data_IF_663642866838
#
_entry.id   IF_663642866838
#
_cell.length_a   1.000
_cell.length_b   1.000
_cell.length_c   1.000
_cell.angle_alpha   90.00
_cell.angle_beta   90.00
_cell.angle_gamma   90.00
#
_symmetry.space_group_name_H-M   'P 1'
#
loop_
_entity.id
_entity.type
_entity.pdbx_description
1 polymer ?
#
# COMPACT_ATOMS: atom_id res chain seq x y z
N UNK A 1 13.01 6.25 -11.04
CA UNK A 1 12.19 5.77 -11.54
C UNK A 1 11.50 5.15 -10.16
N UNK A 2 11.77 4.16 -9.34
CA UNK A 2 11.11 3.29 -8.22
C UNK A 2 10.64 4.22 -7.24
N UNK A 3 11.06 5.30 -6.89
CA UNK A 3 11.03 6.25 -5.80
C UNK A 3 9.39 6.83 -6.63
N UNK A 4 9.22 6.78 -7.59
CA UNK A 4 7.74 7.35 -8.25
C UNK A 4 6.98 6.35 -8.11
N UNK A 5 7.21 5.00 -8.37
CA UNK A 5 6.15 4.53 -8.09
C UNK A 5 6.21 4.09 -7.01
N UNK A 6 7.06 3.79 -5.88
CA UNK A 6 6.47 4.05 -4.12
C UNK A 6 5.50 4.96 -3.94
N UNK A 7 6.27 6.37 -4.44
CA UNK A 7 4.67 7.34 -4.00
C UNK A 7 3.36 6.57 -5.15
N UNK A 8 3.70 6.49 -6.07
CA UNK A 8 2.02 6.22 -6.54
C UNK A 8 1.50 4.59 -5.71
N UNK A 9 2.13 3.80 -5.09
CA UNK A 9 1.76 2.77 -4.99
C UNK A 9 1.20 3.19 -3.43
N UNK A 10 2.11 4.18 -2.84
CA UNK A 10 1.08 4.37 -1.15
C UNK A 10 -0.03 5.83 -1.59
N UNK A 11 0.00 6.33 -2.77
CA UNK A 11 -1.10 7.06 -2.73
C UNK A 11 -2.43 6.65 -3.22
N UNK A 12 -2.29 5.69 -4.22
CA UNK A 12 -3.30 4.55 -4.49
C UNK A 12 -3.83 3.80 -3.99
N UNK A 13 -2.57 2.67 -3.51
CA UNK A 13 -3.44 1.22 -2.90
C UNK A 13 -2.96 1.14 -1.17
N UNK A 14 -2.88 2.25 -0.77
CA UNK A 14 -2.78 2.73 0.84
C UNK A 14 -3.79 2.19 1.94
N UNK A 15 -5.22 2.91 1.16
CA UNK A 15 -6.38 2.45 1.67
C UNK A 15 -6.59 1.09 1.73
N UNK A 16 -6.48 0.35 0.19
CA UNK A 16 -6.54 -1.09 0.18
C UNK A 16 -5.55 -1.65 1.21
N UNK A 17 -5.01 -1.94 1.52
CA UNK A 17 -3.62 -1.99 2.13
C UNK A 17 -3.89 -1.86 3.59
N UNK A 18 -4.09 -0.59 3.58
CA UNK A 18 -4.84 -0.31 5.00
C UNK A 18 -6.15 -1.19 5.48
N UNK A 19 -7.17 -1.01 4.66
CA UNK A 19 -8.66 -2.16 5.10
C UNK A 19 -7.49 -3.37 5.37
N UNK A 20 -7.21 -4.33 4.49
CA UNK A 20 -7.01 -5.22 4.02
C UNK A 20 -6.36 -5.86 5.48
N UNK A 21 -5.39 -5.18 5.75
CA UNK A 21 -4.62 -5.45 6.93
C UNK A 21 -5.43 -5.07 8.63
N UNK A 22 -6.66 -4.06 8.73
CA UNK A 22 -7.11 -4.41 9.26
C UNK A 22 -8.08 -5.45 9.57
N UNK A 23 -8.41 -5.93 8.39
CA UNK A 23 -9.44 -6.97 8.33
C UNK A 23 -8.52 -8.48 8.71
N UNK A 24 -6.98 -8.59 8.66
CA UNK A 24 -6.65 -9.46 8.48
C UNK A 24 -5.63 -9.60 10.57
N UNK A 25 -5.33 -8.50 10.99
CA UNK A 25 -5.71 -8.34 12.18
C UNK A 25 -6.64 -8.55 13.16
N UNK A 26 -7.75 -8.11 12.78
CA UNK A 26 -9.15 -8.24 13.26
C UNK A 26 -9.42 -9.92 13.21
N UNK A 27 -9.27 -10.99 12.11
CA UNK A 27 -9.02 -12.25 12.11
C UNK A 27 -8.19 -12.89 13.09
N UNK A 28 -6.92 -12.55 12.92
CA UNK A 28 -5.87 -12.89 14.12
C UNK A 28 -6.15 -12.28 15.66
N UNK A 29 -6.78 -11.38 16.26
CA UNK A 29 -7.32 -11.11 17.09
C UNK A 29 -8.16 -11.83 17.54
N UNK A 30 -9.42 -12.48 16.88
CA UNK A 30 -10.74 -12.76 17.12
C UNK A 30 -9.95 -14.67 17.45
N UNK A 31 -8.84 -14.77 16.71
CA UNK A 31 -8.29 -16.59 17.07
C UNK A 31 -6.68 -16.36 17.86
N UNK A 32 -6.35 -15.17 18.53
CA UNK A 32 -5.65 -15.17 19.56
C UNK A 32 -6.67 -15.24 20.73
N UNK A 33 -7.67 -14.03 20.68
CA UNK A 33 -8.71 -14.65 22.12
C UNK A 33 -9.42 -15.93 21.86
N UNK A 34 -9.44 -16.92 20.93
CA UNK A 34 -10.11 -18.03 21.02
C UNK A 34 -9.42 -19.26 21.21
N UNK A 35 -7.93 -18.56 21.75
CA UNK A 35 -7.05 -19.82 22.04
C UNK A 35 -6.10 -20.57 20.51
N UNK A 36 -6.52 -20.45 19.93
CA UNK A 36 -6.34 -20.71 18.78
C UNK A 36 -4.99 -20.79 17.83
N UNK A 37 -4.36 -19.64 18.51
CA UNK A 37 -3.31 -18.49 17.81
C UNK A 37 -1.92 -18.34 19.17
N UNK A 38 -0.74 -19.07 19.26
CA UNK A 38 0.06 -18.83 20.42
C UNK A 38 0.64 -17.34 20.22
N UNK A 39 0.35 -16.97 21.10
CA UNK A 39 0.97 -15.43 22.15
C UNK A 39 2.92 -16.13 22.61
N UNK A 40 3.05 -14.93 22.40
CA UNK A 40 4.44 -15.06 23.32
C UNK A 40 4.67 -13.71 24.07
N UNK A 41 5.32 -14.21 25.42
CA UNK A 41 5.76 -13.61 26.36
C UNK A 41 6.65 -12.48 25.94
N UNK A 42 7.05 -11.42 25.92
CA UNK A 42 7.97 -10.45 26.07
C UNK A 42 7.95 -9.58 27.56
N UNK A 43 9.35 -10.28 28.25
CA UNK A 43 9.77 -9.49 29.05
C UNK A 43 10.29 -8.27 28.69
N UNK A 44 9.80 -6.98 28.84
CA UNK A 44 10.66 -5.33 28.52
C UNK A 44 11.79 -5.23 29.65
N UNK A 45 12.75 -5.98 29.49
CA UNK A 45 14.35 -5.45 30.55
C UNK A 45 14.04 -4.10 30.41
N UNK A 46 13.12 -3.30 31.27
CA UNK A 46 13.35 -1.91 31.71
C UNK A 46 12.60 -1.90 33.27
N UNK A 47 13.33 -0.53 33.89
CA UNK A 47 13.59 -0.51 35.08
C UNK A 47 12.38 -0.71 35.86
N UNK A 48 10.97 -1.42 35.43
CA UNK A 48 10.16 -0.96 35.99
C UNK A 48 9.45 -3.07 36.14
N UNK A 49 10.09 -3.42 34.99
CA UNK A 49 9.97 -4.81 34.85
C UNK A 49 8.53 -5.16 34.16
N UNK A 50 8.32 -4.64 33.52
CA UNK A 50 6.73 -4.95 32.87
C UNK A 50 6.77 -5.86 31.57
N UNK A 51 6.16 -7.23 32.12
CA UNK A 51 5.63 -7.82 31.10
C UNK A 51 4.54 -7.87 30.33
N UNK A 52 5.09 -8.07 28.73
CA UNK A 52 4.14 -7.47 27.67
C UNK A 52 3.88 -8.94 27.24
N UNK A 53 2.27 -9.45 26.97
CA UNK A 53 1.79 -10.23 26.09
C UNK A 53 2.05 -9.71 24.52
N UNK A 54 2.36 -10.44 23.45
CA UNK A 54 2.27 -9.91 22.55
C UNK A 54 2.01 -11.34 21.52
N UNK A 55 0.96 -10.89 20.18
CA UNK A 55 0.86 -11.95 19.12
C UNK A 55 1.83 -11.87 17.96
N UNK A 56 2.91 -12.92 18.42
CA UNK A 56 3.71 -13.03 17.29
C UNK A 56 3.19 -12.90 15.78
N UNK A 57 2.02 -13.40 15.34
CA UNK A 57 1.04 -13.80 14.40
C UNK A 57 1.09 -12.35 14.01
N UNK A 58 0.36 -11.32 14.84
CA UNK A 58 -0.15 -10.58 14.32
C UNK A 58 1.57 -9.25 13.56
N UNK A 59 2.65 -9.60 14.39
CA UNK A 59 3.50 -8.64 14.45
C UNK A 59 4.61 -9.16 12.98
N UNK A 60 4.17 -10.67 12.77
CA UNK A 60 4.77 -10.70 11.13
C UNK A 60 3.89 -10.22 9.86
N UNK A 61 2.44 -11.44 10.16
CA UNK A 61 1.27 -10.93 9.40
C UNK A 61 0.67 -9.63 8.89
N UNK A 62 1.23 -9.24 9.38
CA UNK A 62 0.01 -7.64 9.49
C UNK A 62 1.09 -7.08 8.48
N UNK A 63 2.30 -7.20 8.32
CA UNK A 63 3.16 -5.96 7.99
C UNK A 63 3.70 -6.79 6.46
N UNK A 64 3.56 -7.98 6.13
CA UNK A 64 3.41 -8.74 5.22
C UNK A 64 2.67 -8.72 4.14
N UNK A 65 1.25 -8.84 4.71
CA UNK A 65 -0.16 -8.44 3.93
C UNK A 65 -0.25 -7.39 3.65
N UNK A 66 -0.13 -6.03 4.27
CA UNK A 66 0.19 -4.87 4.08
C UNK A 66 1.25 -4.88 2.88
N UNK A 67 2.22 -5.27 2.93
CA UNK A 67 2.85 -4.57 1.59
C UNK A 67 3.01 -5.80 0.62
N UNK A 68 2.18 -6.97 0.65
CA UNK A 68 1.59 -7.61 -0.30
C UNK A 68 0.52 -6.83 -1.12
N UNK A 69 -0.37 -6.36 -0.34
CA UNK A 69 -1.90 -5.34 -0.87
C UNK A 69 -1.26 -4.38 -1.68
N UNK A 70 -0.29 -3.22 -0.96
CA UNK A 70 0.27 -2.35 -1.45
C UNK A 70 0.92 -2.42 -2.76
N UNK A 71 1.90 -3.44 -2.98
CA UNK A 71 1.96 -3.73 -4.54
C UNK A 71 1.56 -4.47 -5.36
N UNK A 72 0.60 -5.13 -4.73
CA UNK A 72 -0.30 -5.84 -6.16
C UNK A 72 -1.20 -5.90 -6.53
N UNK A 73 -2.13 -4.82 -5.56
CA UNK A 73 -3.57 -4.46 -5.28
C UNK A 73 -3.83 -3.99 -6.85
N UNK A 74 -3.03 -3.23 -7.35
CA UNK A 74 -3.29 -2.49 -9.09
C UNK A 74 -2.91 -3.49 -9.90
N UNK A 75 -2.35 -4.69 -9.72
CA UNK A 75 -2.03 -5.83 -10.79
C UNK A 75 -3.31 -6.56 -10.83
N UNK A 76 -3.54 -6.81 -9.23
CA UNK A 76 -4.78 -8.13 -9.42
C UNK A 76 -5.74 -7.00 -9.51
N UNK A 77 -6.56 -5.80 -9.57
CA UNK A 77 -7.85 -4.98 -10.04
C UNK A 77 -7.77 -4.79 -11.58
N UNK A 78 -6.42 -5.34 -12.18
CA UNK A 78 -6.15 -5.00 -13.68
C UNK A 78 -6.59 -6.61 -14.10
N UNK A 79 -6.04 -7.48 -13.79
CA UNK A 79 -6.67 -8.99 -14.05
C UNK A 79 -8.12 -9.05 -13.83
N UNK A 80 -8.34 -8.32 -12.69
CA UNK A 80 -10.65 -8.11 -12.43
C UNK A 80 -11.16 -7.67 -13.61
N UNK A 81 -10.38 -7.30 -14.67
CA UNK A 81 -11.40 -6.58 -15.72
C UNK A 81 -11.70 -4.75 -15.34
N UNK A 82 -11.37 -4.56 -14.29
CA UNK A 82 -11.19 -3.11 -13.80
C UNK A 82 -10.16 -2.29 -14.50
N UNK A 83 -10.46 -1.65 -15.19
CA UNK A 83 -9.38 -0.24 -15.69
C UNK A 83 -9.64 0.53 -14.31
N UNK A 84 -7.96 0.63 -13.61
CA UNK A 84 -7.65 1.40 -12.77
C UNK A 84 -7.84 2.51 -13.66
N UNK A 85 -7.74 3.62 -12.27
CA UNK A 85 -8.49 5.02 -12.70
C UNK A 85 -7.37 5.23 -13.90
N UNK A 86 -7.61 6.07 -14.90
CA UNK A 86 -6.75 6.10 -15.95
C UNK A 86 -5.73 7.25 -15.55
N UNK A 87 -4.52 6.62 -15.40
CA UNK A 87 -3.02 7.61 -14.63
C UNK A 87 -3.39 8.32 -15.82
N UNK A 88 -3.61 9.47 -15.96
CA UNK A 88 -3.78 10.22 -17.22
C UNK A 88 -2.59 11.72 -17.40
N UNK A 89 -1.91 10.93 -16.41
CA UNK A 89 -0.31 11.47 -15.81
C UNK A 89 0.76 11.02 -16.78
N UNK A 90 0.65 9.96 -17.03
CA UNK A 90 2.23 9.12 -17.86
C UNK A 90 2.15 9.67 -19.12
N UNK A 91 0.91 9.58 -20.09
CA UNK A 91 0.68 9.95 -21.59
C UNK A 91 1.60 11.15 -22.41
N UNK A 92 1.16 12.12 -21.18
CA UNK A 92 2.14 13.18 -21.80
C UNK A 92 2.96 13.56 -20.45
N UNK A 93 3.48 12.53 -20.64
CA UNK A 93 5.67 12.73 -19.92
C UNK A 93 6.18 14.02 -20.60
N UNK A 94 5.41 15.25 -19.93
CA UNK A 94 6.04 16.70 -20.34
C UNK A 94 7.51 16.53 -19.57
N UNK A 95 8.14 16.87 -20.09
CA UNK A 95 9.56 16.56 -19.74
C UNK A 95 9.65 18.33 -19.17
N UNK A 96 9.95 17.28 -17.89
CA UNK A 96 9.82 18.65 -16.24
C UNK A 96 10.80 19.60 -16.47
N UNK A 97 12.27 18.92 -17.16
CA UNK A 97 13.43 19.67 -17.58
C UNK A 97 13.38 20.97 -18.41
N UNK A 98 12.55 20.15 -19.60
CA UNK A 98 12.96 21.02 -21.11
C UNK A 98 11.38 21.57 -20.94
N UNK A 99 11.90 22.71 -21.33
CA UNK A 99 10.40 23.62 -21.18
C UNK A 99 9.88 23.76 -22.58
N UNK A 100 10.53 23.86 -23.69
CA UNK A 100 10.67 23.54 -25.03
C UNK A 100 9.31 22.44 -25.40
N UNK A 101 9.63 21.33 -24.77
CA UNK A 101 9.36 19.81 -24.85
C UNK A 101 8.23 19.57 -24.22
N UNK A 102 8.04 20.98 -23.20
CA UNK A 102 6.98 20.71 -22.14
C UNK A 102 5.35 21.46 -22.85
N UNK A 103 5.89 22.52 -24.10
CA UNK A 103 4.90 23.32 -24.05
C UNK A 103 4.10 22.66 -25.35
N UNK A 104 4.95 22.02 -26.26
CA UNK A 104 4.44 21.10 -27.47
C UNK A 104 3.61 20.11 -26.61
N UNK A 105 4.24 19.16 -25.39
CA UNK A 105 2.74 18.08 -24.77
C UNK A 105 1.37 18.30 -24.47
N UNK A 106 1.46 19.82 -24.11
CA UNK A 106 0.46 20.96 -23.41
C UNK A 106 -0.48 21.02 -25.02
N UNK A 107 0.13 21.55 -25.75
CA UNK A 107 -0.48 21.84 -27.35
C UNK A 107 -0.81 20.65 -27.64
N UNK A 108 -0.58 19.48 -28.12
CA UNK A 108 -1.11 18.28 -28.17
C UNK A 108 -2.46 18.15 -27.18
N UNK A 109 -2.36 17.79 -26.26
CA UNK A 109 -3.67 17.95 -25.45
C UNK A 109 -4.91 18.55 -25.54
N UNK A 110 -4.50 19.86 -25.64
CA UNK A 110 -4.87 21.08 -26.07
C UNK A 110 -5.78 20.11 -27.26
N UNK A 111 -5.57 20.13 -28.09
CA UNK A 111 -6.62 19.63 -29.39
C UNK A 111 -7.34 18.47 -29.37
N UNK A 112 -7.03 17.63 -27.88
CA UNK A 112 -8.31 16.39 -27.55
C UNK A 112 -9.24 16.59 -27.19
N UNK A 113 -9.44 18.29 -26.50
CA UNK A 113 -10.17 18.96 -25.66
C UNK A 113 -11.39 19.20 -26.45
N UNK A 114 -11.93 19.15 -27.53
CA UNK A 114 -12.72 19.32 -28.59
C UNK A 114 -13.62 18.36 -28.79
#
# INVERSE_FOLDING_TARGET
RREKYMCLAMYFNFWAAYAATLLVAGVLVALICTGRLPTWEFAYVGEGGFTGRGGFACTVVCPVVFLTVLFTFSEAYALLGFSGPPVFLDKTCIHQTDRERQREGILRLAAFLK
#
